data_IF_971766165270
#
_entry.id   IF_971766165270
#
_cell.length_a   1.000
_cell.length_b   1.000
_cell.length_c   1.000
_cell.angle_alpha   90.00
_cell.angle_beta   90.00
_cell.angle_gamma   90.00
#
_symmetry.space_group_name_H-M   'P 1'
#
loop_
_entity.id
_entity.type
_entity.pdbx_description
1 polymer ?
#
# COMPACT_ATOMS: atom_id res chain seq x y z
N UNK A 1 -3.09 3.50 23.55
CA UNK A 1 -2.18 4.23 22.09
C UNK A 1 -2.24 3.75 20.78
N UNK A 2 -2.41 4.20 19.97
CA UNK A 2 -2.38 3.88 18.45
C UNK A 2 -1.43 3.52 18.14
N UNK A 3 -0.76 2.43 18.56
CA UNK A 3 0.42 2.20 18.30
C UNK A 3 1.05 1.43 17.04
N UNK A 4 -0.40 0.68 16.10
CA UNK A 4 -0.33 0.50 14.75
C UNK A 4 -0.55 1.42 13.91
N UNK A 5 -1.38 2.81 14.49
CA UNK A 5 -0.79 3.78 13.59
C UNK A 5 0.43 3.51 12.42
N UNK A 6 1.52 3.80 13.80
CA UNK A 6 3.03 3.75 12.57
C UNK A 6 3.72 2.86 11.78
N UNK A 7 3.06 1.62 12.33
CA UNK A 7 2.85 0.64 11.39
C UNK A 7 2.23 0.49 10.13
N UNK A 8 1.32 0.95 10.28
CA UNK A 8 0.27 0.97 9.16
C UNK A 8 0.68 1.99 7.93
N UNK A 9 1.19 3.37 8.75
CA UNK A 9 1.48 4.61 7.53
C UNK A 9 3.20 4.07 7.23
N UNK A 10 3.80 3.83 8.08
CA UNK A 10 5.21 3.23 7.32
C UNK A 10 5.29 1.85 6.45
N UNK A 11 4.47 0.96 6.69
CA UNK A 11 3.99 -0.01 5.57
C UNK A 11 3.71 0.64 4.66
N UNK A 12 2.98 1.56 4.12
CA UNK A 12 2.03 2.74 3.03
C UNK A 12 3.47 3.19 1.99
N UNK A 13 3.73 3.71 3.22
CA UNK A 13 4.60 5.46 2.71
C UNK A 13 5.94 5.02 2.29
N UNK A 14 6.54 3.65 2.87
CA UNK A 14 7.80 3.15 2.95
C UNK A 14 8.16 1.69 2.37
N UNK A 15 8.53 1.22 3.06
CA UNK A 15 9.06 -0.72 2.87
C UNK A 15 8.96 -1.10 4.16
N UNK A 16 8.70 -2.43 3.88
CA UNK A 16 8.59 -3.60 4.88
C UNK A 16 10.25 -2.88 5.92
N UNK A 17 11.21 -2.95 5.49
CA UNK A 17 12.74 -2.99 6.01
C UNK A 17 12.24 -1.61 6.42
N UNK A 18 12.10 -0.49 6.34
CA UNK A 18 12.34 0.34 7.09
C UNK A 18 11.12 0.69 8.06
N UNK A 19 9.87 -0.19 7.78
CA UNK A 19 9.23 -0.29 9.06
C UNK A 19 9.29 -1.36 10.06
N UNK A 20 10.51 -2.34 9.87
CA UNK A 20 11.26 -3.04 10.58
C UNK A 20 11.96 -2.12 11.38
N UNK A 21 12.56 -1.10 10.74
CA UNK A 21 13.92 -0.47 11.15
C UNK A 21 13.15 0.53 12.64
N UNK A 22 12.22 1.26 11.91
CA UNK A 22 11.17 1.97 12.69
C UNK A 22 10.41 1.29 14.03
N UNK A 23 9.98 0.42 13.54
CA UNK A 23 9.21 -0.39 15.25
C UNK A 23 10.67 -0.63 15.85
N UNK A 24 11.59 -1.32 15.54
CA UNK A 24 12.90 -1.78 16.37
C UNK A 24 13.09 -0.44 17.38
N UNK A 25 13.65 0.42 16.53
CA UNK A 25 14.25 1.99 17.00
C UNK A 25 13.00 2.19 18.09
N UNK A 26 11.38 2.45 17.78
CA UNK A 26 10.78 2.91 18.59
C UNK A 26 10.38 2.22 20.52
N UNK A 27 10.61 0.62 20.15
CA UNK A 27 10.41 -0.13 21.09
C UNK A 27 11.90 -0.03 21.87
N UNK A 28 12.96 0.21 21.32
CA UNK A 28 14.34 0.45 22.27
C UNK A 28 14.03 1.85 22.84
N UNK A 29 13.37 2.95 21.88
CA UNK A 29 13.42 3.90 22.68
C UNK A 29 12.62 3.73 24.07
N UNK A 30 11.17 3.51 23.63
CA UNK A 30 10.07 3.25 24.82
C UNK A 30 10.79 2.71 26.13
N UNK A 31 11.73 1.38 26.09
CA UNK A 31 12.36 0.81 26.29
C UNK A 31 13.20 1.58 28.00
N UNK A 32 14.20 2.57 26.65
CA UNK A 32 15.39 3.09 27.84
C UNK A 32 14.19 4.50 28.27
N UNK A 33 13.41 4.72 27.88
CA UNK A 33 12.29 5.73 28.82
C UNK A 33 11.94 5.13 29.94
N UNK A 34 12.18 3.82 30.17
CA UNK A 34 11.78 3.38 31.81
C UNK A 34 10.24 2.76 31.19
N UNK A 35 9.62 2.41 30.02
CA UNK A 35 8.96 1.62 29.45
C UNK A 35 8.69 0.21 30.06
N UNK A 36 7.35 -0.23 30.40
CA UNK A 36 7.23 -1.40 30.54
C UNK A 36 7.05 -2.54 29.78
N UNK A 37 8.44 -3.46 30.13
CA UNK A 37 8.30 -4.87 28.25
C UNK A 37 7.14 -5.37 27.92
N UNK A 38 5.94 -5.22 28.67
CA UNK A 38 4.96 -5.69 27.92
C UNK A 38 4.61 -4.49 27.09
N UNK A 39 4.40 -3.29 27.29
CA UNK A 39 4.00 -2.44 26.36
C UNK A 39 4.94 -2.03 25.52
N UNK A 40 6.28 -2.56 25.07
CA UNK A 40 7.00 -2.37 24.57
C UNK A 40 7.26 -3.70 23.34
N UNK A 41 7.01 -4.69 23.79
CA UNK A 41 6.58 -5.93 23.11
C UNK A 41 5.41 -6.20 22.08
N UNK A 42 4.35 -5.20 22.80
CA UNK A 42 2.85 -5.07 22.21
C UNK A 42 3.34 -3.72 21.58
N UNK A 43 4.10 -2.93 21.25
CA UNK A 43 4.29 -2.18 20.46
C UNK A 43 5.06 -2.64 18.83
N UNK A 44 5.94 -3.25 19.86
CA UNK A 44 6.65 -3.92 18.54
C UNK A 44 5.69 -4.85 17.50
N UNK A 45 5.14 -5.80 17.98
CA UNK A 45 4.37 -6.29 17.56
C UNK A 45 3.15 -5.89 16.88
N UNK A 46 2.58 -4.53 17.54
CA UNK A 46 1.29 -4.05 16.46
C UNK A 46 2.04 -3.24 15.55
N UNK A 47 3.15 -3.02 15.37
CA UNK A 47 3.80 -2.24 14.38
C UNK A 47 4.40 -3.28 13.19
N UNK A 48 4.76 -4.41 13.41
CA UNK A 48 5.15 -4.93 12.62
C UNK A 48 4.15 -6.18 12.24
N UNK A 49 3.28 -6.61 12.89
CA UNK A 49 2.04 -7.30 11.59
C UNK A 49 1.63 -6.41 10.99
N UNK A 50 1.44 -5.66 10.97
CA UNK A 50 0.16 -4.07 9.57
C UNK A 50 1.22 -4.48 8.29
N UNK A 51 2.91 -4.24 8.37
CA UNK A 51 3.65 -4.41 8.13
C UNK A 51 3.55 -5.64 7.11
N UNK A 52 3.65 -6.71 7.41
CA UNK A 52 3.58 -7.73 7.37
C UNK A 52 2.32 -8.02 6.13
N UNK A 53 1.03 -7.47 6.28
CA UNK A 53 0.21 -7.32 5.87
C UNK A 53 0.07 -6.68 4.83
N UNK A 54 0.89 -5.66 4.54
CA UNK A 54 0.17 -4.45 4.06
C UNK A 54 1.79 -4.42 2.70
N UNK A 55 2.76 -5.12 3.16
CA UNK A 55 3.58 -5.28 2.22
C UNK A 55 3.80 -5.47 0.64
N UNK A 56 2.66 -6.35 0.47
CA UNK A 56 2.48 -6.75 -1.02
C UNK A 56 1.34 -5.35 -1.91
N UNK A 57 1.91 -5.69 -3.21
CA UNK A 57 1.01 -5.01 -3.85
C UNK A 57 -0.40 -4.46 -3.84
N UNK A 58 -1.13 -3.39 -3.00
CA UNK A 58 -2.36 -3.50 -2.62
C UNK A 58 -3.17 -2.21 -3.12
N UNK A 59 -4.30 -2.51 -3.47
CA UNK A 59 -5.04 -1.44 -4.04
C UNK A 59 -6.05 -0.69 -2.34
N UNK A 60 -6.82 0.44 -2.64
CA UNK A 60 -7.28 0.83 -1.95
C UNK A 60 -8.51 0.00 -1.35
N UNK A 61 -9.35 -0.87 -2.08
CA UNK A 61 -10.13 -1.76 -1.65
C UNK A 61 -10.11 -2.65 -0.78
N UNK A 62 -8.93 -3.60 -1.22
CA UNK A 62 -8.01 -4.13 -0.51
C UNK A 62 -7.49 -3.21 0.82
N UNK A 63 -6.99 -2.55 0.78
CA UNK A 63 -6.34 -1.71 1.92
C UNK A 63 -7.17 -1.60 2.82
N UNK A 64 -8.08 -1.36 2.82
CA UNK A 64 -9.66 -1.31 3.67
C UNK A 64 -10.00 -2.57 4.45
N UNK A 65 -9.89 -3.43 3.55
CA UNK A 65 -10.46 -4.89 4.05
C UNK A 65 -8.92 -5.29 5.12
N UNK A 66 -8.01 -4.98 4.29
CA UNK A 66 -7.01 -5.71 5.42
C UNK A 66 -6.48 -4.61 6.63
N UNK A 67 -7.14 -3.72 6.54
CA UNK A 67 -7.36 -2.62 7.81
C UNK A 67 -8.35 -3.18 8.82
N UNK A 68 -9.45 -4.09 8.64
CA UNK A 68 -10.13 -4.49 9.47
C UNK A 68 -9.67 -5.62 9.93
N UNK A 69 -8.66 -6.47 9.37
CA UNK A 69 -8.71 -8.06 9.77
C UNK A 69 -6.74 -7.50 10.53
N UNK A 70 -6.37 -6.25 10.48
CA UNK A 70 -5.16 -6.12 11.44
C UNK A 70 -5.87 -5.27 12.69
N UNK A 71 -7.03 -4.73 12.65
CA UNK A 71 -7.57 -4.01 14.11
C UNK A 71 -8.43 -4.89 14.66
N UNK A 72 -8.95 -6.04 13.64
CA UNK A 72 -9.23 -7.40 14.49
C UNK A 72 -8.75 -8.55 14.87
N UNK A 73 -7.28 -8.50 15.23
CA UNK A 73 -6.04 -9.21 15.22
C UNK A 73 -5.18 -8.30 16.40
N UNK A 74 -5.31 -7.05 16.40
CA UNK A 74 -4.61 -6.59 17.73
C UNK A 74 -5.15 -7.36 19.58
N UNK A 75 -6.82 -7.31 19.60
CA UNK A 75 -6.86 -7.77 21.04
C UNK A 75 -6.45 -9.33 21.34
N UNK A 76 -6.28 -10.14 20.39
CA UNK A 76 -5.28 -11.27 19.94
C UNK A 76 -3.84 -11.37 20.56
N UNK A 77 -3.38 -9.82 19.85
CA UNK A 77 -1.83 -10.16 19.91
C UNK A 77 -1.56 -9.68 21.51
N UNK A 78 -2.62 -8.78 21.96
CA UNK A 78 -2.42 -8.52 23.15
C UNK A 78 -2.66 -9.04 24.52
N UNK A 79 -3.71 -9.62 23.71
CA UNK A 79 -3.88 -10.80 24.76
C UNK A 79 -2.85 -11.78 25.19
N UNK A 80 -2.44 -12.36 24.29
CA UNK A 80 -1.38 -13.27 24.01
C UNK A 80 -0.17 -12.66 25.00
N UNK A 81 0.16 -11.62 24.37
CA UNK A 81 1.38 -10.90 25.00
C UNK A 81 1.07 -10.63 26.74
N UNK A 82 0.13 -10.03 26.89
CA UNK A 82 -0.08 -10.10 28.52
C UNK A 82 0.17 -11.81 29.22
N UNK A 83 -0.96 -12.22 28.80
CA UNK A 83 -0.83 -13.85 29.25
C UNK A 83 0.89 -14.28 29.35
N UNK A 84 0.91 -13.78 28.80
CA UNK A 84 2.68 -14.51 28.35
C UNK A 84 3.95 -14.17 29.34
N UNK A 85 3.68 -12.77 29.39
CA UNK A 85 4.16 -12.22 30.57
C UNK A 85 3.57 -11.94 32.00
N UNK A 86 2.91 -12.47 32.23
CA UNK A 86 1.86 -12.72 32.92
C UNK A 86 1.70 -11.02 34.14
N UNK A 87 1.27 -10.33 32.96
CA UNK A 87 0.70 -9.14 33.55
C UNK A 87 -0.75 -8.75 33.62
N UNK A 88 -1.17 -8.63 34.99
CA UNK A 88 -2.38 -8.34 35.73
C UNK A 88 -3.07 -7.14 35.06
N UNK A 89 -3.87 -7.43 34.18
CA UNK A 89 -4.56 -6.92 33.38
C UNK A 89 -6.28 -7.54 33.20
N UNK A 90 -7.14 -6.83 33.30
CA UNK A 90 -8.67 -7.45 32.91
C UNK A 90 -8.60 -7.50 31.64
N UNK A 91 -9.73 -8.91 30.97
CA UNK A 91 -9.40 -9.92 30.26
C UNK A 91 -10.61 -7.88 28.92
N UNK A 92 -11.50 -7.56 29.50
CA UNK A 92 -12.45 -6.13 29.42
C UNK A 92 -11.52 -5.13 29.38
N UNK A 93 -10.45 -4.77 30.16
CA UNK A 93 -9.37 -3.70 29.61
C UNK A 93 -8.60 -3.90 28.04
N UNK A 94 -7.96 -4.98 28.24
CA UNK A 94 -7.31 -5.59 27.28
C UNK A 94 -7.99 -5.33 25.60
N UNK A 95 -9.13 -5.67 26.06
CA UNK A 95 -10.21 -6.14 24.62
C UNK A 95 -10.56 -4.80 23.94
N UNK A 96 -11.09 -3.83 24.92
CA UNK A 96 -11.94 -2.41 24.80
C UNK A 96 -10.59 -1.68 24.10
N UNK A 97 -9.47 -1.75 25.06
CA UNK A 97 -8.31 -0.57 24.66
C UNK A 97 -7.29 -0.75 23.32
N UNK A 98 -7.41 -1.86 23.24
CA UNK A 98 -6.77 -2.93 22.10
C UNK A 98 -8.05 -2.54 20.87
N UNK A 99 -8.91 -2.77 20.97
CA UNK A 99 -9.95 -2.15 19.59
C UNK A 99 -10.11 -0.96 19.26
N UNK A 100 -10.18 -0.01 20.59
CA UNK A 100 -10.23 1.37 20.28
C UNK A 100 -8.93 1.47 20.28
N UNK A 101 -7.96 1.54 20.33
CA UNK A 101 -6.59 2.01 20.03
C UNK A 101 -6.71 2.03 18.43
N UNK A 102 -6.64 0.52 18.27
CA UNK A 102 -6.52 0.08 16.73
C UNK A 102 -7.28 0.36 15.82
N UNK A 103 -8.87 1.08 16.46
CA UNK A 103 -9.43 1.17 14.85
C UNK A 103 -9.37 2.53 14.94
N UNK A 104 -9.12 3.62 15.97
CA UNK A 104 -8.51 5.01 16.26
C UNK A 104 -7.03 5.39 15.33
N UNK A 105 -6.17 4.28 15.66
CA UNK A 105 -5.18 4.25 14.77
C UNK A 105 -4.95 3.99 13.62
N UNK A 106 -5.71 3.17 13.02
CA UNK A 106 -6.10 2.45 11.19
C UNK A 106 -6.99 3.82 10.93
N UNK A 107 -7.85 3.92 11.25
CA UNK A 107 -8.63 5.39 10.84
C UNK A 107 -8.02 6.57 10.25
N UNK A 108 -7.14 6.79 11.36
CA UNK A 108 -5.76 7.94 11.31
C UNK A 108 -4.84 8.11 10.79
N UNK A 109 -4.51 6.52 10.49
CA UNK A 109 -3.41 6.24 9.54
C UNK A 109 -3.71 6.29 7.79
N UNK A 110 -5.09 6.02 7.37
CA UNK A 110 -5.85 5.43 6.49
C UNK A 110 -5.91 7.16 5.72
N UNK A 111 -6.38 8.42 6.61
CA UNK A 111 -6.62 9.58 6.43
C UNK A 111 -5.54 10.36 6.20
N UNK A 112 -4.15 9.85 6.96
CA UNK A 112 -3.35 10.57 7.02
C UNK A 112 -2.29 10.15 5.57
N UNK A 113 -2.62 9.45 4.93
CA UNK A 113 -1.92 8.56 3.61
C UNK A 113 -2.80 9.51 2.50
N UNK A 114 -3.56 9.37 2.55
CA UNK A 114 -4.25 10.46 1.72
C UNK A 114 -4.13 11.87 1.62
N UNK A 115 -4.30 12.41 2.80
CA UNK A 115 -3.41 13.82 3.11
C UNK A 115 -1.58 14.11 2.55
N UNK A 116 -1.14 13.09 2.88
CA UNK A 116 0.42 13.06 2.74
C UNK A 116 0.57 12.87 1.18
N UNK A 117 -0.20 11.98 0.42
CA UNK A 117 -0.39 12.04 -1.09
C UNK A 117 -1.23 12.99 -1.61
N UNK A 118 -1.80 13.80 -1.67
CA UNK A 118 -2.25 15.16 -1.89
C UNK A 118 -1.43 16.07 -1.20
N UNK A 119 -0.58 16.45 -0.43
CA UNK A 119 -0.10 17.24 -0.01
C UNK A 119 1.28 17.52 -1.19
N UNK A 120 2.12 15.52 -0.67
CA UNK A 120 3.58 15.87 -1.16
C UNK A 120 3.71 15.72 -2.84
N UNK A 121 2.14 15.29 -3.58
CA UNK A 121 2.20 14.72 -4.66
C UNK A 121 2.97 13.51 -4.73
N UNK A 122 3.03 12.66 -3.80
CA UNK A 122 3.47 11.41 -3.74
C UNK A 122 2.91 10.44 -4.87
N UNK A 123 3.55 9.56 -5.01
CA UNK A 123 3.15 8.57 -6.06
C UNK A 123 3.26 7.22 -5.60
N UNK A 124 2.44 6.89 -4.83
CA UNK A 124 2.65 5.77 -3.71
C UNK A 124 2.25 4.52 -4.58
N UNK A 125 2.36 3.45 -4.44
CA UNK A 125 1.57 1.74 -5.15
C UNK A 125 0.49 2.13 -5.48
N UNK A 126 -0.23 2.40 -4.17
CA UNK A 126 -1.89 2.93 -4.60
C UNK A 126 -2.29 3.72 -5.90
N UNK A 127 -1.45 4.94 -5.73
CA UNK A 127 -2.04 5.91 -6.87
C UNK A 127 -1.41 4.88 -8.13
N UNK A 128 -0.22 4.30 -8.31
CA UNK A 128 -0.24 3.83 -9.50
C UNK A 128 -0.72 2.62 -10.05
N UNK A 129 -1.46 1.82 -8.77
CA UNK A 129 -2.47 0.96 -9.10
C UNK A 129 -3.79 1.02 -9.34
N UNK A 130 -4.35 2.44 -9.20
CA UNK A 130 -5.46 2.91 -9.39
C UNK A 130 -5.61 3.55 -11.54
N UNK A 131 -3.95 4.14 -11.32
CA UNK A 131 -4.02 4.72 -12.52
C UNK A 131 -3.40 3.59 -13.67
N UNK A 132 -3.26 2.56 -13.65
CA UNK A 132 -2.97 1.29 -14.44
C UNK A 132 -4.15 0.27 -13.88
N UNK A 133 -5.28 0.60 -13.72
CA UNK A 133 -6.68 -0.21 -13.47
C UNK A 133 -7.22 -0.02 -15.16
N UNK A 134 -7.79 -0.74 -15.48
CA UNK A 134 -8.25 -1.03 -17.13
C UNK A 134 -9.37 -0.32 -16.94
N UNK A 135 -9.95 -0.20 -16.10
CA UNK A 135 -11.49 1.02 -15.70
C UNK A 135 -11.42 1.87 -15.67
N UNK A 136 -9.61 2.95 -15.44
CA UNK A 136 -9.01 3.85 -14.95
C UNK A 136 -10.51 4.99 -16.83
N UNK A 137 -10.79 5.83 -16.52
CA UNK A 137 -11.19 7.02 -18.18
C UNK A 137 -10.11 7.32 -18.59
N UNK A 138 -8.85 7.72 -18.85
CA UNK A 138 -7.85 7.25 -19.98
C UNK A 138 -7.48 6.34 -20.62
N UNK A 139 -7.43 5.20 -20.00
CA UNK A 139 -7.50 3.86 -20.65
C UNK A 139 -8.86 3.38 -21.30
N UNK A 140 -10.25 3.46 -20.68
CA UNK A 140 -11.49 3.74 -21.40
C UNK A 140 -11.23 4.41 -22.63
N UNK A 141 -11.16 5.69 -22.73
CA UNK A 141 -10.80 6.70 -23.33
C UNK A 141 -9.98 6.08 -24.63
N UNK A 142 -8.74 5.73 -24.31
CA UNK A 142 -7.74 4.79 -25.27
C UNK A 142 -8.43 3.47 -26.18
N UNK A 143 -9.16 2.90 -25.30
CA UNK A 143 -10.15 1.74 -25.71
C UNK A 143 -11.02 2.14 -27.03
N UNK A 144 -11.57 2.88 -26.07
CA UNK A 144 -12.63 3.31 -27.63
C UNK A 144 -12.01 3.99 -28.61
N UNK A 145 -11.28 4.79 -28.59
CA UNK A 145 -10.61 5.73 -29.75
C UNK A 145 -9.95 5.34 -30.85
N UNK A 146 -9.04 4.21 -30.04
CA UNK A 146 -7.74 3.40 -30.78
C UNK A 146 -7.55 2.00 -29.92
N UNK A 147 -8.25 1.13 -30.19
CA UNK A 147 -8.45 -0.14 -29.38
C UNK A 147 -6.87 -0.82 -30.10
N UNK A 148 -6.44 -0.67 -31.08
CA UNK A 148 -4.96 -1.61 -31.61
C UNK A 148 -4.15 -0.79 -30.61
N UNK A 149 -4.25 0.70 -30.00
CA UNK A 149 -2.86 1.04 -29.63
C UNK A 149 -3.28 0.57 -27.99
N UNK A 150 -4.69 0.57 -27.62
CA UNK A 150 -5.60 -0.14 -25.95
C UNK A 150 -4.38 -1.38 -26.34
N UNK A 151 -4.88 -2.40 -27.09
CA UNK A 151 -4.17 -3.77 -26.80
C UNK A 151 -2.52 -4.01 -26.88
N UNK A 152 -2.17 -2.92 -27.90
CA UNK A 152 -0.26 -3.18 -27.43
C UNK A 152 -0.07 -2.47 -26.42
N UNK A 153 -0.49 -1.21 -25.71
CA UNK A 153 -0.34 -0.67 -24.39
C UNK A 153 -0.34 -1.78 -23.61
N UNK A 154 -1.50 -2.33 -23.13
CA UNK A 154 -1.87 -3.51 -22.32
C UNK A 154 -0.25 -4.37 -22.26
N UNK A 155 0.04 -5.05 -23.69
CA UNK A 155 0.91 -6.30 -24.16
C UNK A 155 2.45 -5.61 -23.34
N UNK A 156 2.66 -4.58 -23.77
CA UNK A 156 3.70 -3.35 -23.04
C UNK A 156 3.98 -3.65 -21.99
N UNK A 157 3.03 -3.23 -21.11
CA UNK A 157 2.54 -3.28 -19.73
C UNK A 157 2.94 -4.39 -18.96
N UNK A 158 2.36 -5.40 -19.33
CA UNK A 158 2.76 -6.66 -19.15
C UNK A 158 4.13 -7.46 -19.12
N UNK A 159 4.62 -6.87 -20.15
CA UNK A 159 6.14 -7.27 -20.57
C UNK A 159 7.27 -6.61 -19.74
N UNK A 160 6.80 -5.03 -19.59
CA UNK A 160 7.65 -4.87 -18.79
C UNK A 160 7.41 -4.72 -16.51
N UNK A 161 5.99 -4.74 -16.77
CA UNK A 161 5.65 -4.99 -15.19
C UNK A 161 6.99 -7.02 -14.92
N UNK A 162 6.61 -7.63 -15.74
CA UNK A 162 7.27 -8.83 -15.52
C UNK A 162 9.03 -8.63 -15.64
N UNK A 163 9.56 -7.15 -16.85
CA UNK A 163 10.93 -7.10 -16.72
C UNK A 163 11.37 -6.51 -15.69
N UNK A 164 10.51 -5.70 -15.10
CA UNK A 164 10.73 -4.95 -14.03
C UNK A 164 11.02 -5.55 -12.80
N UNK A 165 9.82 -6.87 -12.24
CA UNK A 165 9.97 -7.50 -11.32
C UNK A 165 11.48 -8.73 -11.43
N UNK A 166 11.94 -8.82 -12.83
CA UNK A 166 13.30 -9.75 -12.73
C UNK A 166 14.72 -8.71 -11.97
N UNK A 167 14.41 -7.14 -12.51
CA UNK A 167 15.50 -6.68 -11.94
C UNK A 167 15.12 -5.79 -10.68
N UNK A 168 14.39 -5.96 -10.01
CA UNK A 168 13.93 -5.68 -8.79
C UNK A 168 13.50 -3.93 -8.91
N UNK A 169 12.89 -3.52 -10.02
CA UNK A 169 12.51 -2.11 -10.38
C UNK A 169 11.22 -2.10 -10.01
N UNK A 170 10.57 -0.77 -10.04
CA UNK A 170 8.67 -0.37 -9.79
C UNK A 170 8.10 -1.05 -10.57
N UNK A 171 7.54 -2.04 -10.52
CA UNK A 171 6.59 -2.93 -11.92
C UNK A 171 5.63 -2.37 -12.02
N UNK A 172 5.11 -1.68 -10.82
CA UNK A 172 3.70 -0.93 -11.02
C UNK A 172 3.84 -0.04 -11.16
N UNK A 173 5.13 1.13 -11.31
CA UNK A 173 5.11 2.17 -12.34
C UNK A 173 5.42 2.02 -13.85
N UNK A 174 6.25 1.01 -13.78
CA UNK A 174 6.49 0.64 -15.23
C UNK A 174 5.29 -0.18 -16.51
N UNK A 175 4.47 -0.87 -15.26
CA UNK A 175 3.13 -1.09 -15.98
C UNK A 175 2.09 0.54 -16.60
N UNK A 176 1.99 1.01 -15.46
CA UNK A 176 1.87 2.64 -15.75
C UNK A 176 1.85 3.39 -16.82
N UNK A 177 3.33 3.88 -16.76
CA UNK A 177 3.75 4.67 -17.72
C UNK A 177 3.40 3.46 -19.05
N UNK A 178 3.86 2.26 -19.23
CA UNK A 178 3.59 1.37 -20.33
C UNK A 178 1.68 1.60 -20.78
N UNK A 179 0.91 1.98 -20.07
CA UNK A 179 -0.52 2.21 -20.15
C UNK A 179 -0.88 3.18 -21.21
N UNK A 180 0.21 4.46 -20.34
CA UNK A 180 -0.57 5.48 -20.72
C UNK A 180 0.71 6.56 -21.69
N UNK A 181 1.39 5.38 -22.55
CA UNK A 181 2.91 5.60 -23.26
C UNK A 181 2.35 6.47 -24.55
N UNK A 182 1.26 5.67 -24.96
CA UNK A 182 0.80 6.36 -26.54
C UNK A 182 -0.44 6.90 -26.35
N UNK A 183 -1.49 7.81 -25.09
CA UNK A 183 -2.13 8.44 -25.24
C UNK A 183 -2.82 9.19 -26.39
N UNK A 184 -1.57 10.13 -26.43
CA UNK A 184 -1.28 10.94 -27.50
C UNK A 184 -2.20 10.60 -28.73
N UNK A 185 -2.05 9.55 -29.37
CA UNK A 185 -2.57 9.15 -30.18
C UNK A 185 -4.03 8.88 -30.74
N UNK A 186 -4.69 8.85 -29.85
CA UNK A 186 -6.08 9.30 -29.93
C UNK A 186 -6.64 10.50 -30.35
N UNK A 187 -5.45 11.59 -30.48
CA UNK A 187 -5.78 12.81 -30.90
C UNK A 187 -4.94 12.94 -32.77
N UNK A 188 -5.06 12.32 -32.35
CA UNK A 188 -4.03 12.31 -34.10
C UNK A 188 -5.24 11.44 -35.30
N UNK A 189 -6.18 12.28 -36.12
CA UNK A 189 -6.68 11.71 -37.00
C UNK A 189 -6.07 10.51 -37.52
N UNK A 190 -7.14 9.35 -37.52
CA UNK A 190 -6.74 8.33 -37.54
C UNK A 190 -5.94 7.97 -39.42
N UNK A 191 -6.35 8.92 -40.21
CA UNK A 191 -5.99 9.05 -41.42
C UNK A 191 -4.18 8.99 -41.93
N UNK A 192 -3.68 9.23 -40.79
CA UNK A 192 -2.23 9.56 -40.76
C UNK A 192 -1.85 8.52 -40.24
N UNK A 193 -2.20 8.13 -39.18
CA UNK A 193 -1.42 6.53 -39.05
C UNK A 193 -1.27 5.34 -39.91
N UNK A 194 -2.54 5.13 -40.50
CA UNK A 194 -2.33 3.85 -41.61
C UNK A 194 -1.17 4.32 -42.87
N UNK A 195 -0.79 5.52 -43.09
CA UNK A 195 -0.04 5.74 -44.08
C UNK A 195 1.71 5.37 -43.63
N UNK A 196 1.75 5.15 -42.42
CA UNK A 196 2.96 4.96 -42.18
C UNK A 196 2.93 3.68 -41.72
N UNK A 197 2.24 2.39 -41.47
CA UNK A 197 1.88 1.47 -40.86
C UNK A 197 2.32 0.36 -41.88
N UNK A 198 1.77 0.85 -43.63
CA UNK A 198 2.01 -0.06 -44.41
C UNK A 198 3.02 0.14 -45.88
N UNK A 199 3.97 1.26 -45.26
CA UNK A 199 5.32 1.09 -46.18
C UNK A 199 6.04 0.62 -45.15
N UNK A 200 6.21 -1.01 -44.78
CA UNK A 200 7.12 -1.67 -44.05
C UNK A 200 6.30 -3.14 -44.40
N UNK A 201 5.64 -3.40 -45.32
CA UNK A 201 5.47 -4.71 -45.87
C UNK A 201 5.64 -4.86 -47.35
#
# INVERSE_FOLDING_TARGET
VPISFVGVVSAVLLNLRATLILSLSSSLLALAGGGNIGLVAMGAVLTVVPSIFLSEDIDRITLRERIIYITLSQPVVAFGIFFFLRENFSFIEILVSSLLGGLVGNLAAFSLINYIELGFRLTTNFRLSEIADRNHPGLRYLEEKALGTFNHSLVVGTLGDRAANLIGANSQLVRAMAYFHDLGKTAVSYTHLRAHETDYY
#
